data_IF_125971971270
#
_entry.id   IF_125971971270
#
_cell.length_a   1.000
_cell.length_b   1.000
_cell.length_c   1.000
_cell.angle_alpha   90.00
_cell.angle_beta   90.00
_cell.angle_gamma   90.00
#
_symmetry.space_group_name_H-M   'P 1'
#
loop_
_entity.id
_entity.type
_entity.pdbx_description
1 polymer ?
#
# COMPACT_ATOMS: atom_id res chain seq x y z
N UNK A 1 21.09 -13.91 10.51
CA UNK A 1 21.81 -14.44 9.67
C UNK A 1 22.99 -13.21 8.95
N UNK A 2 22.91 -12.08 8.55
CA UNK A 2 23.03 -11.04 7.56
C UNK A 2 24.11 -10.10 8.83
N UNK A 3 23.04 -9.85 9.98
CA UNK A 3 23.99 -9.40 11.35
C UNK A 3 25.63 -10.14 11.47
N UNK A 4 25.76 -11.32 11.14
CA UNK A 4 26.44 -12.01 11.67
C UNK A 4 27.42 -12.43 10.54
N UNK A 5 27.13 -12.31 9.20
CA UNK A 5 27.78 -12.79 8.47
C UNK A 5 28.57 -11.20 7.59
N UNK A 6 28.09 -10.44 7.74
CA UNK A 6 28.30 -9.47 7.34
C UNK A 6 30.09 -8.65 8.26
N UNK A 7 29.50 -8.79 9.23
CA UNK A 7 30.96 -8.50 10.03
C UNK A 7 32.46 -9.30 10.46
N UNK A 8 31.34 -10.43 9.84
CA UNK A 8 32.49 -11.74 9.41
C UNK A 8 33.35 -11.54 7.89
N UNK A 9 32.46 -11.60 7.45
CA UNK A 9 32.87 -11.61 5.56
C UNK A 9 33.93 -10.17 5.58
N UNK A 10 33.32 -9.29 6.23
CA UNK A 10 34.39 -8.00 6.48
C UNK A 10 35.81 -8.06 7.12
N UNK A 11 35.98 -8.68 8.21
CA UNK A 11 36.78 -9.24 9.29
C UNK A 11 37.91 -10.25 8.45
N UNK A 12 37.63 -11.14 7.59
CA UNK A 12 37.94 -11.53 6.76
C UNK A 12 38.82 -11.12 5.51
N UNK A 13 38.08 -10.27 5.14
CA UNK A 13 38.18 -8.74 3.94
C UNK A 13 39.77 -8.50 4.49
N UNK A 14 39.30 -7.99 5.29
CA UNK A 14 40.20 -6.93 6.50
C UNK A 14 41.99 -7.94 6.91
N UNK A 15 41.80 -9.28 7.09
CA UNK A 15 42.58 -9.88 7.44
C UNK A 15 43.50 -10.38 6.17
N UNK A 16 42.64 -11.08 4.84
CA UNK A 16 43.35 -11.18 3.58
C UNK A 16 43.93 -9.90 2.92
N UNK A 17 43.00 -8.72 2.89
CA UNK A 17 43.67 -7.57 2.02
C UNK A 17 44.54 -7.12 3.11
N UNK A 18 45.63 -6.30 2.55
CA UNK A 18 46.84 -5.73 3.39
C UNK A 18 46.40 -3.99 2.95
N UNK A 19 44.84 -3.95 3.43
CA UNK A 19 44.22 -2.41 3.56
C UNK A 19 44.31 -2.14 4.27
N UNK A 20 45.98 -1.10 4.36
CA UNK A 20 46.54 -0.12 4.75
C UNK A 20 45.16 1.30 4.35
N UNK A 21 43.90 0.75 4.47
CA UNK A 21 42.76 1.93 4.35
C UNK A 21 42.19 1.98 6.04
N UNK A 22 42.13 3.31 6.23
CA UNK A 22 41.57 4.13 7.32
C UNK A 22 40.60 3.18 8.21
N UNK A 23 40.81 2.68 9.34
CA UNK A 23 40.04 2.30 10.27
C UNK A 23 38.26 3.15 10.48
N UNK A 24 38.94 3.95 10.26
CA UNK A 24 37.49 4.99 9.55
C UNK A 24 36.33 4.43 8.53
N UNK A 25 37.16 3.93 7.65
CA UNK A 25 36.14 3.68 6.34
C UNK A 25 35.39 2.13 6.79
N UNK A 26 36.20 1.38 7.59
CA UNK A 26 35.62 0.10 8.21
C UNK A 26 34.77 0.80 9.32
N UNK A 27 34.98 1.33 10.01
CA UNK A 27 34.24 1.89 10.85
C UNK A 27 32.67 2.40 10.69
N UNK A 28 32.69 2.96 9.72
CA UNK A 28 31.57 3.65 8.88
C UNK A 28 30.84 2.81 8.57
N UNK A 29 31.42 1.79 7.72
CA UNK A 29 30.58 0.80 6.98
C UNK A 29 30.14 -0.06 7.65
N UNK A 30 30.55 -0.57 8.87
CA UNK A 30 30.13 -0.95 10.35
C UNK A 30 29.01 -0.60 10.11
N UNK A 31 28.65 0.92 10.97
CA UNK A 31 27.41 1.50 11.11
C UNK A 31 26.51 1.70 10.00
N UNK A 32 27.19 1.92 8.88
CA UNK A 32 26.02 1.58 7.50
C UNK A 32 25.13 0.24 7.76
N UNK A 33 26.55 -0.90 7.53
CA UNK A 33 25.11 -2.30 7.69
C UNK A 33 24.40 -2.31 8.99
N UNK A 34 24.89 -1.88 10.00
CA UNK A 34 23.88 -2.06 11.55
C UNK A 34 22.59 -1.10 10.96
N UNK A 35 22.76 0.04 10.54
CA UNK A 35 21.85 1.28 9.93
C UNK A 35 20.77 0.57 8.93
N UNK A 36 21.33 -0.04 8.00
CA UNK A 36 20.84 -0.45 6.82
C UNK A 36 19.92 -2.01 7.56
N UNK A 37 19.96 -2.41 8.49
CA UNK A 37 19.46 -3.77 8.74
C UNK A 37 18.69 -3.42 10.07
N UNK A 38 18.56 -2.23 10.62
CA UNK A 38 17.40 -1.92 11.49
C UNK A 38 16.74 -0.76 10.61
N UNK A 39 17.11 -0.65 9.51
CA UNK A 39 16.32 0.05 8.57
C UNK A 39 15.33 -0.74 7.93
N UNK A 40 15.65 -2.51 7.44
CA UNK A 40 14.59 -3.12 7.09
C UNK A 40 13.95 -3.60 8.42
N UNK A 41 14.75 -4.23 9.81
CA UNK A 41 13.59 -4.11 10.85
C UNK A 41 12.10 -3.59 10.84
N UNK A 42 12.65 -2.17 11.06
CA UNK A 42 11.56 -1.02 11.25
C UNK A 42 10.60 -1.06 10.11
N UNK A 43 11.03 -1.09 9.10
CA UNK A 43 10.25 -1.29 8.33
C UNK A 43 9.13 -2.86 8.10
N UNK A 44 10.26 -3.56 8.40
CA UNK A 44 9.00 -4.94 8.93
C UNK A 44 7.60 -4.22 9.82
N UNK A 45 8.48 -3.81 11.04
CA UNK A 45 7.69 -2.89 12.37
C UNK A 45 6.90 -2.24 11.95
N UNK A 46 6.63 -1.21 11.14
CA UNK A 46 6.31 -0.20 10.47
C UNK A 46 6.96 1.18 11.55
N UNK A 47 7.61 1.22 11.76
CA UNK A 47 8.13 2.15 12.81
C UNK A 47 8.44 3.22 11.74
N UNK A 48 7.93 4.51 12.47
CA UNK A 48 8.60 5.67 12.28
C UNK A 48 10.52 5.61 12.02
N UNK A 49 10.10 6.28 10.52
CA UNK A 49 11.83 6.48 10.63
C UNK A 49 12.97 5.84 9.88
N UNK A 50 12.05 4.34 9.21
CA UNK A 50 12.52 3.14 8.81
C UNK A 50 12.86 3.76 7.61
N UNK A 51 12.23 4.55 6.12
CA UNK A 51 12.78 4.79 5.19
C UNK A 51 14.55 5.74 5.47
N UNK A 52 14.19 6.74 6.18
CA UNK A 52 15.99 7.53 6.62
C UNK A 52 16.93 6.15 6.96
N UNK A 53 16.71 5.40 7.98
CA UNK A 53 17.67 4.56 8.29
C UNK A 53 17.95 3.94 6.79
N UNK A 54 17.16 3.27 6.43
CA UNK A 54 17.25 2.56 4.82
C UNK A 54 18.44 3.06 3.84
N UNK A 55 17.87 5.01 4.13
CA UNK A 55 18.20 5.42 3.00
C UNK A 55 19.80 5.83 3.43
N UNK A 56 20.06 5.92 4.68
CA UNK A 56 21.82 6.10 5.10
C UNK A 56 22.42 5.04 4.85
N UNK A 57 22.16 3.66 6.01
CA UNK A 57 22.55 2.91 5.52
C UNK A 57 22.87 2.25 3.94
N UNK A 58 21.97 2.25 3.17
CA UNK A 58 22.39 2.33 1.79
C UNK A 58 23.17 3.12 1.13
N UNK A 59 23.47 4.23 1.06
CA UNK A 59 24.64 5.36 0.68
C UNK A 59 25.51 4.94 1.35
N UNK A 60 25.39 4.69 2.54
CA UNK A 60 27.11 4.02 3.71
C UNK A 60 27.60 2.84 2.82
N UNK A 61 26.70 1.99 2.28
CA UNK A 61 27.42 0.83 1.64
C UNK A 61 27.60 1.05 0.12
N UNK A 62 26.94 1.52 -0.37
CA UNK A 62 27.35 1.56 -1.75
C UNK A 62 27.88 3.24 -2.25
N UNK A 63 27.86 3.96 -1.92
CA UNK A 63 28.70 5.37 -2.37
C UNK A 63 30.08 4.97 -1.15
N UNK A 64 29.86 4.47 -0.22
CA UNK A 64 31.37 4.50 0.50
C UNK A 64 32.43 3.02 0.76
N UNK A 65 31.51 2.43 0.95
CA UNK A 65 32.16 1.07 1.04
C UNK A 65 32.41 0.23 -0.28
N UNK A 66 31.49 0.06 -1.15
CA UNK A 66 32.17 -0.29 -2.33
C UNK A 66 33.05 0.21 -3.13
N UNK A 67 32.47 1.39 -2.99
CA UNK A 67 34.43 2.06 -3.59
C UNK A 67 35.70 2.51 -3.09
N UNK A 68 35.13 2.11 -1.82
CA UNK A 68 37.08 2.16 -0.97
C UNK A 68 37.39 0.81 -1.16
N UNK A 69 36.45 -0.61 -1.19
CA UNK A 69 36.59 -1.65 -0.94
C UNK A 69 37.31 -1.80 -3.05
N UNK A 70 36.61 -1.48 -4.14
CA UNK A 70 37.20 -1.29 -5.33
C UNK A 70 38.52 -0.79 -5.56
N UNK A 71 38.28 0.28 -4.79
CA UNK A 71 39.73 1.35 -5.07
C UNK A 71 41.32 0.16 -4.34
N UNK A 72 40.96 -0.21 -3.35
CA UNK A 72 41.78 -0.98 -2.60
C UNK A 72 42.54 -2.05 -3.59
N UNK A 73 41.22 -2.72 -4.26
CA UNK A 73 41.43 -4.18 -4.91
C UNK A 73 42.10 -3.41 -6.76
N UNK A 74 41.99 -2.37 -6.85
CA UNK A 74 42.28 -1.94 -7.96
C UNK A 74 43.96 -1.31 -8.14
N UNK A 75 44.29 -0.82 -6.45
CA UNK A 75 45.74 -0.67 -6.41
C UNK A 75 46.96 -1.91 -5.76
N UNK A 76 46.07 -3.02 -5.98
CA UNK A 76 46.46 -4.59 -5.45
C UNK A 76 47.65 -4.54 -6.92
N UNK A 77 48.87 -4.65 -6.73
CA UNK A 77 49.65 -4.62 -7.96
C UNK A 77 49.66 -6.27 -8.92
N UNK A 78 48.97 -7.12 -8.16
CA UNK A 78 49.06 -8.52 -8.58
C UNK A 78 47.44 -8.92 -9.08
N UNK A 79 46.92 -7.86 -9.13
CA UNK A 79 45.32 -7.92 -9.43
C UNK A 79 45.02 -7.27 -10.87
N UNK A 80 45.98 -7.11 -11.52
CA UNK A 80 46.17 -6.51 -12.74
C UNK A 80 45.00 -7.05 -13.83
N UNK A 81 45.25 -8.09 -13.92
CA UNK A 81 44.19 -8.71 -14.45
C UNK A 81 42.95 -9.24 -14.37
N UNK A 82 42.52 -8.74 -13.06
CA UNK A 82 41.31 -9.01 -12.53
C UNK A 82 40.38 -7.30 -12.50
N UNK A 83 41.04 -6.35 -12.62
CA UNK A 83 40.24 -4.70 -12.51
C UNK A 83 39.58 -4.60 -13.34
N UNK A 84 39.09 -5.36 -14.24
CA UNK A 84 37.87 -4.94 -15.03
C UNK A 84 36.67 -6.47 -14.48
N UNK A 85 36.71 -7.24 -14.01
CA UNK A 85 36.08 -8.11 -12.99
C UNK A 85 35.86 -7.10 -11.60
N UNK A 86 36.84 -6.79 -11.21
CA UNK A 86 36.06 -5.37 -9.99
C UNK A 86 35.47 -4.79 -10.16
N UNK A 87 35.72 -4.08 -11.41
CA UNK A 87 34.30 -3.14 -11.90
C UNK A 87 33.42 -3.51 -12.01
N UNK A 88 33.10 -4.58 -12.79
CA UNK A 88 31.74 -4.89 -13.05
C UNK A 88 31.20 -5.35 -11.94
N UNK A 89 32.15 -5.74 -11.32
CA UNK A 89 31.21 -6.64 -9.68
C UNK A 89 30.73 -5.50 -9.01
N UNK A 90 31.70 -3.98 -8.97
CA UNK A 90 30.98 -3.23 -7.83
C UNK A 90 29.92 -2.25 -8.49
N UNK A 91 29.89 -2.02 -10.08
CA UNK A 91 28.80 -1.52 -10.69
C UNK A 91 27.57 -2.55 -10.38
N UNK A 92 27.62 -3.21 -10.90
CA UNK A 92 26.62 -4.53 -10.40
C UNK A 92 25.96 -4.95 -8.98
N UNK A 93 26.91 -4.69 -8.21
CA UNK A 93 26.14 -4.53 -6.76
C UNK A 93 25.76 -3.50 -6.41
N UNK A 94 26.24 -2.39 -7.05
CA UNK A 94 25.64 -1.11 -6.83
C UNK A 94 24.47 -0.87 -7.13
N UNK A 95 23.78 -1.42 -8.44
CA UNK A 95 22.91 -1.38 -9.15
C UNK A 95 21.36 -2.40 -8.30
N UNK A 96 22.12 -3.81 -8.01
CA UNK A 96 21.23 -4.50 -7.61
C UNK A 96 20.99 -3.62 -5.77
N UNK A 97 21.65 -3.36 -4.90
CA UNK A 97 21.11 -2.80 -3.93
C UNK A 97 20.55 -1.71 -4.48
N UNK A 98 20.68 -0.64 -5.35
CA UNK A 98 19.79 0.31 -5.33
C UNK A 98 18.03 -0.35 -6.00
N UNK A 99 18.15 -1.52 -6.81
CA UNK A 99 17.07 -2.32 -6.36
C UNK A 99 15.86 -2.84 -5.74
N UNK A 100 17.25 -3.18 -4.45
CA UNK A 100 16.75 -3.71 -3.35
C UNK A 100 16.02 -2.62 -2.66
N UNK A 101 16.59 -1.28 -2.26
CA UNK A 101 15.82 -0.28 -1.75
C UNK A 101 14.97 0.27 -2.44
N UNK A 102 14.84 0.36 -3.88
CA UNK A 102 13.68 0.38 -4.47
C UNK A 102 12.67 -0.23 -4.03
N UNK A 103 12.87 -1.51 -4.30
CA UNK A 103 11.57 -2.46 -3.91
C UNK A 103 11.56 -2.52 -2.16
N UNK A 104 11.89 -2.13 -1.58
CA UNK A 104 12.14 -2.15 0.11
C UNK A 104 11.43 -0.52 0.25
N UNK A 105 10.97 0.07 -0.45
CA UNK A 105 10.72 1.30 -0.66
C UNK A 105 9.45 1.56 -1.78
N UNK A 106 9.18 0.56 -2.17
CA UNK A 106 8.01 0.88 -2.91
C UNK A 106 8.05 1.74 -4.43
N UNK A 107 9.32 2.18 -4.44
CA UNK A 107 9.66 2.82 -5.42
C UNK A 107 9.71 2.32 -6.65
N UNK A 108 9.00 2.70 -8.02
CA UNK A 108 8.87 2.34 -9.73
C UNK A 108 10.42 2.05 -10.09
N UNK A 109 10.58 1.00 -10.93
CA UNK A 109 11.67 0.86 -11.80
C UNK A 109 12.50 -0.28 -9.99
N UNK A 110 12.34 -0.50 -9.51
CA UNK A 110 12.62 -1.71 -8.63
C UNK A 110 13.17 -3.06 -9.79
N UNK A 111 11.91 -3.65 -9.92
CA UNK A 111 12.33 -5.07 -10.88
C UNK A 111 13.56 -5.06 -11.69
N UNK A 112 13.18 -4.05 -12.89
CA UNK A 112 14.49 -4.15 -13.80
C UNK A 112 15.94 -3.73 -12.97
N UNK A 113 16.04 -2.74 -11.87
CA UNK A 113 17.37 -2.79 -11.04
C UNK A 113 17.81 -4.22 -11.00
N UNK A 114 17.34 -4.75 -9.79
CA UNK A 114 17.32 -6.07 -9.10
C UNK A 114 17.84 -7.07 -10.20
N UNK A 115 17.06 -7.13 -11.35
CA UNK A 115 17.05 -7.96 -12.85
C UNK A 115 18.63 -7.57 -13.48
N UNK A 116 19.26 -6.49 -13.78
CA UNK A 116 20.16 -6.13 -14.71
C UNK A 116 21.42 -6.39 -13.09
N UNK A 117 20.86 -6.06 -12.10
CA UNK A 117 22.17 -6.05 -11.04
C UNK A 117 22.64 -7.69 -10.58
N UNK A 118 21.38 -8.10 -10.99
CA UNK A 118 21.67 -9.85 -10.60
C UNK A 118 22.27 -10.35 -11.76
N UNK A 119 21.68 -10.39 -12.80
CA UNK A 119 22.72 -10.44 -14.41
C UNK A 119 23.84 -10.22 -13.60
N UNK A 120 24.43 -9.13 -14.08
CA UNK A 120 25.61 -8.28 -13.59
C UNK A 120 26.46 -9.31 -13.13
N UNK A 121 25.98 -9.74 -11.80
CA UNK A 121 27.16 -10.36 -10.97
C UNK A 121 26.81 -11.65 -11.01
N UNK A 122 26.01 -12.30 -11.21
CA UNK A 122 26.02 -13.84 -11.74
C UNK A 122 26.92 -14.23 -13.18
N UNK A 123 26.02 -13.36 -13.93
CA UNK A 123 26.44 -13.63 -15.54
C UNK A 123 27.69 -13.21 -15.89
N UNK A 124 27.70 -11.93 -15.27
CA UNK A 124 28.99 -11.40 -16.43
C UNK A 124 30.32 -11.21 -14.88
N UNK A 125 29.96 -11.02 -13.55
CA UNK A 125 31.18 -10.68 -12.79
C UNK A 125 31.83 -11.90 -12.38
N UNK A 126 30.72 -12.93 -12.15
CA UNK A 126 31.04 -14.27 -11.30
C UNK A 126 32.17 -15.08 -12.11
N UNK A 127 31.56 -15.49 -13.40
CA UNK A 127 32.15 -16.31 -14.45
C UNK A 127 33.63 -15.48 -14.97
N UNK A 128 34.01 -14.17 -15.51
CA UNK A 128 35.02 -13.69 -15.36
C UNK A 128 36.45 -13.45 -14.19
N UNK A 129 35.57 -13.54 -12.54
CA UNK A 129 36.45 -13.45 -11.84
C UNK A 129 37.11 -15.19 -11.52
N UNK A 130 36.03 -16.18 -11.53
CA UNK A 130 36.31 -17.43 -11.19
C UNK A 130 37.37 -17.81 -12.68
N UNK A 131 37.10 -17.54 -13.66
CA UNK A 131 38.03 -17.72 -15.32
C UNK A 131 39.81 -17.15 -14.90
N UNK A 132 39.46 -15.84 -14.19
CA UNK A 132 41.00 -15.13 -13.88
C UNK A 132 41.57 -15.73 -12.82
N UNK A 133 41.00 -16.21 -11.71
CA UNK A 133 41.34 -16.28 -10.38
C UNK A 133 41.72 -17.78 -10.27
N UNK A 134 41.16 -18.57 -10.92
CA UNK A 134 41.46 -19.99 -10.41
C UNK A 134 41.61 -20.67 -11.70
N UNK A 135 41.84 -20.17 -13.23
CA UNK A 135 42.95 -20.79 -13.81
C UNK A 135 44.01 -21.70 -13.81
N UNK A 136 44.73 -21.16 -12.68
CA UNK A 136 46.28 -21.60 -12.01
C UNK A 136 46.36 -21.46 -10.76
N UNK A 137 44.94 -21.80 -10.08
CA UNK A 137 45.25 -21.95 -8.22
C UNK A 137 44.90 -23.31 -7.79
N UNK A 138 45.75 -23.54 -7.20
CA UNK A 138 46.18 -25.36 -6.55
C UNK A 138 45.75 -25.10 -5.08
N UNK A 139 44.87 -24.49 -4.84
CA UNK A 139 43.75 -24.01 -3.55
C UNK A 139 42.95 -22.99 -3.40
N UNK A 140 41.29 -23.58 -3.20
CA UNK A 140 40.64 -22.60 -2.95
C UNK A 140 40.36 -21.28 -1.49
N UNK A 141 40.67 -20.27 -2.21
CA UNK A 141 40.53 -19.25 -1.11
C UNK A 141 39.15 -19.44 -0.30
N UNK A 142 39.58 -18.85 1.06
CA UNK A 142 38.25 -18.69 1.83
C UNK A 142 37.50 -17.39 1.30
N UNK A 143 38.19 -16.60 1.07
CA UNK A 143 37.17 -15.25 0.41
C UNK A 143 36.51 -15.59 -0.95
N UNK A 144 36.58 -16.79 -1.56
CA UNK A 144 36.38 -16.95 -2.89
C UNK A 144 34.66 -17.83 -2.00
N UNK A 145 35.03 -18.84 -1.08
CA UNK A 145 33.62 -19.48 -0.65
C UNK A 145 32.80 -17.95 0.43
N UNK A 146 32.89 -17.29 0.30
CA UNK A 146 32.44 -16.03 1.23
C UNK A 146 31.60 -15.30 -0.02
N UNK A 147 32.25 -15.03 -1.18
CA UNK A 147 32.08 -14.26 -2.72
C UNK A 147 30.89 -15.62 -2.82
N UNK A 148 30.81 -17.11 -3.23
CA UNK A 148 29.59 -18.11 -3.74
C UNK A 148 28.67 -17.71 -2.88
N UNK A 149 29.02 -17.40 -1.54
CA UNK A 149 27.67 -17.34 -0.08
C UNK A 149 26.81 -16.39 -1.08
N UNK A 150 27.76 -15.18 -0.70
CA UNK A 150 27.13 -13.74 -1.09
C UNK A 150 26.58 -13.66 -1.96
N UNK A 151 26.56 -14.51 -3.54
CA UNK A 151 26.00 -14.23 -4.54
C UNK A 151 24.44 -15.33 -4.52
N UNK A 152 25.04 -16.38 -4.06
CA UNK A 152 23.43 -17.56 -3.65
C UNK A 152 22.75 -16.34 -3.03
N UNK A 153 23.10 -16.10 -1.69
CA UNK A 153 22.20 -15.08 -0.96
C UNK A 153 21.39 -14.12 -1.61
N UNK A 154 21.81 -13.33 -2.23
CA UNK A 154 21.70 -12.08 -3.11
C UNK A 154 21.01 -12.81 -4.21
N UNK A 155 21.24 -13.74 -5.16
CA UNK A 155 20.02 -14.21 -5.86
C UNK A 155 18.95 -14.83 -5.03
N UNK A 156 19.01 -15.94 -4.03
CA UNK A 156 17.73 -16.29 -3.49
C UNK A 156 17.10 -15.35 -2.91
N UNK A 157 17.63 -14.08 -2.27
CA UNK A 157 17.00 -12.89 -2.28
C UNK A 157 16.19 -12.11 -3.45
N UNK A 158 16.95 -11.77 -3.87
CA UNK A 158 16.12 -11.41 -5.28
C UNK A 158 14.54 -12.41 -6.01
N UNK A 159 15.25 -13.65 -5.62
CA UNK A 159 13.69 -14.46 -6.27
C UNK A 159 12.67 -14.17 -5.60
N UNK A 160 12.72 -14.14 -3.71
CA UNK A 160 11.71 -13.73 -2.92
C UNK A 160 11.61 -12.25 -3.05
N UNK A 161 12.14 -11.18 -3.40
CA UNK A 161 11.76 -10.05 -3.81
C UNK A 161 10.94 -10.09 -4.82
N UNK A 162 11.43 -11.05 -6.00
CA UNK A 162 10.70 -10.85 -6.76
C UNK A 162 8.91 -11.77 -7.22
N UNK A 163 9.22 -12.44 -6.04
CA UNK A 163 7.88 -13.21 -5.85
C UNK A 163 6.84 -12.28 -5.42
N UNK A 164 6.37 -11.32 -6.77
CA UNK A 164 4.85 -10.89 -6.45
C UNK A 164 3.84 -11.41 -5.96
N UNK A 165 3.12 -10.86 -5.40
CA UNK A 165 1.82 -11.94 -4.91
C UNK A 165 1.35 -12.52 -5.97
N UNK A 166 1.10 -13.93 -6.20
CA UNK A 166 0.40 -14.36 -7.33
C UNK A 166 -0.33 -13.25 -8.18
N UNK A 167 -1.13 -13.76 -9.23
CA UNK A 167 -1.70 -13.50 -9.89
C UNK A 167 -3.21 -13.74 -9.52
N UNK A 168 -3.19 -14.90 -9.10
CA UNK A 168 -4.43 -15.68 -8.45
C UNK A 168 -5.13 -14.54 -7.06
N UNK A 169 -3.75 -14.74 -6.42
CA UNK A 169 -4.16 -13.94 -4.71
C UNK A 169 -4.08 -12.41 -5.06
N UNK A 170 -3.88 -11.83 -5.86
CA UNK A 170 -4.27 -10.34 -6.55
C UNK A 170 -5.73 -10.68 -7.06
N UNK A 171 -5.90 -11.03 -7.81
CA UNK A 171 -7.65 -11.46 -8.34
C UNK A 171 -8.53 -11.44 -6.92
N UNK A 172 -7.96 -12.49 -5.86
CA UNK A 172 -9.18 -12.26 -4.59
C UNK A 172 -9.08 -11.03 -3.92
N UNK A 173 -8.06 -9.99 -4.30
CA UNK A 173 -8.49 -8.53 -4.17
C UNK A 173 -8.77 -7.56 -4.55
N UNK A 174 -8.92 -7.95 -6.05
CA UNK A 174 -9.78 -7.50 -6.82
C UNK A 174 -10.94 -7.46 -7.29
N UNK A 175 -11.20 -8.78 -7.67
CA UNK A 175 -12.87 -9.40 -7.62
C UNK A 175 -13.95 -8.66 -6.59
N UNK A 176 -13.73 -8.80 -5.18
CA UNK A 176 -14.91 -8.35 -4.40
C UNK A 176 -14.61 -6.64 -4.67
N UNK A 177 -14.04 -5.89 -4.90
CA UNK A 177 -13.82 -4.92 -5.19
C UNK A 177 -14.55 -4.13 -6.44
N UNK A 178 -14.57 -5.33 -7.73
CA UNK A 178 -15.24 -4.47 -9.04
C UNK A 178 -16.44 -5.39 -8.64
N UNK A 179 -17.22 -6.25 -7.77
CA UNK A 179 -18.70 -6.55 -7.51
C UNK A 179 -18.82 -5.62 -6.82
N UNK A 180 -18.45 -5.06 -5.65
CA UNK A 180 -18.68 -4.47 -4.44
C UNK A 180 -19.51 -2.74 -5.69
N UNK A 181 -18.18 -2.17 -6.45
CA UNK A 181 -18.74 -1.21 -7.27
C UNK A 181 -20.01 -1.37 -8.14
N UNK A 182 -20.02 -2.59 -8.57
CA UNK A 182 -20.73 -2.97 -9.85
C UNK A 182 -22.43 -3.11 -8.95
N UNK A 183 -22.28 -3.09 -7.87
CA UNK A 183 -23.34 -3.43 -6.83
C UNK A 183 -23.70 -1.64 -6.14
N UNK A 184 -23.19 -0.99 -5.81
CA UNK A 184 -23.24 0.36 -5.92
C UNK A 184 -23.83 1.03 -7.14
N UNK A 185 -23.08 0.40 -7.83
CA UNK A 185 -23.85 1.10 -9.61
C UNK A 185 -25.73 0.80 -9.74
N UNK A 186 -25.61 -0.49 -9.56
CA UNK A 186 -26.85 -0.86 -9.68
C UNK A 186 -28.01 -0.02 -8.54
N UNK A 187 -27.81 -0.11 -7.49
CA UNK A 187 -28.17 0.85 -6.61
C UNK A 187 -28.48 2.11 -6.69
N UNK A 188 -27.30 2.87 -7.46
CA UNK A 188 -27.14 4.34 -7.98
C UNK A 188 -28.78 4.52 -8.59
N UNK A 189 -28.73 3.18 -10.01
CA UNK A 189 -29.51 3.31 -11.36
C UNK A 189 -31.13 3.17 -10.12
N UNK A 190 -30.90 2.41 -9.60
CA UNK A 190 -32.44 2.36 -9.14
C UNK A 190 -33.26 3.41 -8.49
N UNK A 191 -31.83 3.78 -7.38
CA UNK A 191 -32.44 5.02 -6.60
C UNK A 191 -32.65 6.07 -7.57
N UNK A 192 -31.91 6.44 -8.68
CA UNK A 192 -31.92 7.50 -9.56
C UNK A 192 -33.68 7.08 -10.39
N UNK A 193 -33.54 6.33 -10.33
CA UNK A 193 -34.70 5.85 -11.37
C UNK A 193 -36.23 6.18 -10.29
N UNK A 194 -35.86 6.17 -8.89
CA UNK A 194 -37.18 5.92 -8.30
C UNK A 194 -37.22 7.39 -7.64
N UNK A 195 -36.59 7.98 -7.81
CA UNK A 195 -36.54 9.71 -7.50
C UNK A 195 -37.30 10.62 -8.63
N UNK A 196 -36.56 10.17 -9.45
CA UNK A 196 -37.24 10.43 -11.67
C UNK A 196 -38.57 10.47 -11.23
N UNK A 197 -39.12 9.20 -11.14
CA UNK A 197 -40.51 8.76 -10.93
C UNK A 197 -41.33 9.51 -10.32
N UNK A 198 -40.34 9.56 -8.66
CA UNK A 198 -41.10 10.49 -7.97
C UNK A 198 -41.32 11.86 -8.18
N UNK A 199 -40.29 13.07 -8.85
CA UNK A 199 -40.28 13.91 -9.06
C UNK A 199 -40.54 14.57 -10.77
N UNK A 200 -41.00 13.74 -11.05
CA UNK A 200 -41.32 13.78 -12.42
C UNK A 200 -43.17 13.88 -12.56
N UNK A 201 -43.93 12.94 -11.09
CA UNK A 201 -45.34 12.29 -11.39
C UNK A 201 -46.17 13.73 -10.84
N UNK A 202 -46.78 13.95 -11.86
CA UNK A 202 -47.34 15.38 -12.22
C UNK A 202 -48.92 14.93 -10.52
N UNK A 203 -48.86 13.68 -10.01
CA UNK A 203 -50.03 13.59 -9.44
C UNK A 203 -49.49 14.08 -7.93
N UNK A 204 -48.38 13.56 -7.51
CA UNK A 204 -47.82 14.21 -6.50
C UNK A 204 -47.54 15.97 -6.23
N UNK A 205 -48.64 16.64 -5.82
CA UNK A 205 -48.22 17.56 -5.82
C UNK A 205 -47.83 18.28 -4.12
N UNK A 206 -47.05 17.26 -3.20
CA UNK A 206 -46.46 17.41 -1.53
C UNK A 206 -45.23 17.97 -2.19
N UNK A 207 -45.00 18.90 -1.75
CA UNK A 207 -43.59 19.60 -2.23
C UNK A 207 -42.56 19.48 -0.88
N UNK A 208 -43.09 19.21 -0.05
CA UNK A 208 -42.33 18.73 1.37
C UNK A 208 -41.35 17.24 1.15
N UNK A 209 -42.49 16.61 0.53
CA UNK A 209 -42.33 15.23 0.14
C UNK A 209 -41.28 15.06 -1.02
N UNK A 210 -41.06 15.98 -2.10
CA UNK A 210 -40.57 16.05 -3.36
C UNK A 210 -38.87 16.82 -2.52
N UNK A 211 -39.18 17.76 -1.61
CA UNK A 211 -38.10 18.25 -1.10
C UNK A 211 -37.37 17.73 -0.24
N UNK A 212 -37.99 16.28 0.56
CA UNK A 212 -37.18 15.71 0.98
C UNK A 212 -36.13 14.72 0.48
N UNK A 213 -37.14 13.80 -1.46
CA UNK A 213 -36.59 13.12 -1.86
C UNK A 213 -35.36 13.66 -2.45
N UNK A 214 -35.25 14.75 -2.88
CA UNK A 214 -34.03 15.84 -3.59
C UNK A 214 -33.12 15.94 -2.23
N UNK A 215 -33.37 16.12 -0.63
CA UNK A 215 -32.57 16.43 0.40
C UNK A 215 -31.63 14.91 0.01
N UNK A 216 -32.30 13.58 0.50
CA UNK A 216 -31.45 12.42 0.58
C UNK A 216 -30.73 12.36 -0.21
N UNK A 217 -30.97 12.21 -1.88
CA UNK A 217 -30.22 11.98 -2.68
C UNK A 217 -28.99 13.47 -2.48
N UNK A 218 -28.94 14.69 -2.38
CA UNK A 218 -28.02 15.59 -2.01
C UNK A 218 -27.11 14.98 -1.20
N UNK A 219 -27.35 14.72 0.30
CA UNK A 219 -26.55 14.31 1.59
C UNK A 219 -25.59 12.96 0.75
N UNK A 220 -26.28 12.15 0.30
CA UNK A 220 -25.68 10.79 0.09
C UNK A 220 -24.50 11.63 -1.59
N UNK A 221 -24.79 11.82 -2.40
CA UNK A 221 -24.12 12.35 -3.36
C UNK A 221 -23.03 12.66 -2.84
N UNK A 222 -22.84 14.11 -1.80
CA UNK A 222 -22.15 14.61 -1.36
C UNK A 222 -20.95 14.03 -0.68
N UNK A 223 -21.00 12.83 0.42
CA UNK A 223 -20.33 11.95 0.66
C UNK A 223 -19.80 10.65 -0.05
N UNK A 224 -20.42 10.22 -1.11
CA UNK A 224 -19.96 9.29 -2.25
C UNK A 224 -19.07 9.80 -3.33
N UNK A 225 -19.19 11.22 -3.77
CA UNK A 225 -18.52 12.42 -3.95
C UNK A 225 -17.41 12.62 -3.40
N UNK A 226 -17.51 12.99 -1.93
CA UNK A 226 -16.02 12.85 -0.86
C UNK A 226 -15.43 11.75 -1.17
N UNK A 227 -15.89 10.51 -0.74
CA UNK A 227 -14.83 9.08 -0.86
C UNK A 227 -14.33 8.86 -2.55
N UNK A 228 -15.17 9.57 -3.42
CA UNK A 228 -14.76 9.24 -5.15
C UNK A 228 -13.24 10.14 -5.26
N UNK A 229 -13.24 11.62 -3.92
CA UNK A 229 -12.00 12.23 -4.00
C UNK A 229 -10.91 11.23 -3.76
N UNK A 230 -11.09 10.64 -2.29
CA UNK A 230 -10.04 10.02 -1.76
C UNK A 230 -9.54 8.69 -2.41
N UNK A 231 -10.39 8.50 -3.01
CA UNK A 231 -9.62 7.34 -3.72
C UNK A 231 -8.76 7.52 -5.14
N UNK A 232 -9.15 9.01 -6.10
CA UNK A 232 -8.37 9.36 -6.46
C UNK A 232 -7.29 9.83 -5.94
N UNK A 233 -7.29 10.42 -5.11
CA UNK A 233 -5.93 10.99 -4.12
C UNK A 233 -4.91 9.62 -3.95
N UNK A 234 -5.75 8.75 -3.89
CA UNK A 234 -5.44 7.51 -3.02
C UNK A 234 -4.61 6.86 -4.00
N UNK A 235 -5.27 6.85 -5.45
CA UNK A 235 -4.08 5.87 -6.21
C UNK A 235 -3.52 6.70 -7.40
N UNK A 236 -3.70 7.83 -7.00
CA UNK A 236 -2.85 9.04 -7.73
C UNK A 236 -1.15 9.07 -7.24
N UNK A 237 -1.46 9.36 -5.55
CA UNK A 237 -0.39 9.25 -4.77
C UNK A 237 0.21 7.82 -4.58
N UNK A 238 -0.30 7.11 -4.94
CA UNK A 238 0.37 5.09 -4.34
C UNK A 238 0.95 4.95 -5.86
N UNK A 239 0.84 5.26 -7.37
CA UNK A 239 1.43 4.89 -8.85
C UNK A 239 1.93 6.55 -9.31
N UNK A 240 2.13 7.83 -8.33
CA UNK A 240 2.84 9.22 -8.94
C UNK A 240 2.59 9.28 -9.90
N UNK A 241 1.10 9.72 -10.24
CA UNK A 241 -0.26 9.89 -11.38
C UNK A 241 -0.66 10.86 -11.55
N UNK A 242 -1.48 11.69 -12.55
CA UNK A 242 -2.16 12.76 -12.19
C UNK A 242 -3.55 12.08 -11.54
N UNK A 243 -4.78 12.36 -11.73
CA UNK A 243 -6.27 12.09 -10.97
C UNK A 243 -6.77 12.18 -12.32
N UNK A 244 -6.53 12.24 -13.64
CA UNK A 244 -7.30 11.94 -14.93
C UNK A 244 -6.86 10.25 -15.46
N UNK A 245 -5.27 10.42 -15.01
CA UNK A 245 -4.91 8.68 -15.41
C UNK A 245 -5.58 7.88 -13.63
N UNK A 246 -5.98 8.43 -12.68
CA UNK A 246 -5.93 7.33 -11.71
C UNK A 246 -7.51 7.19 -11.68
N UNK A 247 -8.55 8.31 -11.96
CA UNK A 247 -9.94 7.50 -12.50
C UNK A 247 -10.20 6.56 -12.97
N UNK A 248 -8.99 6.60 -14.65
CA UNK A 248 -9.01 4.73 -15.54
C UNK A 248 -8.77 3.94 -14.56
N UNK A 249 -7.58 3.98 -13.39
CA UNK A 249 -7.17 2.88 -12.84
C UNK A 249 -7.99 2.54 -11.66
N UNK A 250 -8.78 3.33 -11.30
CA UNK A 250 -10.21 3.18 -10.28
C UNK A 250 -11.22 2.31 -10.84
N UNK A 251 -11.42 2.81 -11.96
CA UNK A 251 -12.49 1.59 -13.00
C UNK A 251 -11.95 0.73 -13.33
N UNK A 252 -10.70 0.40 -13.39
CA UNK A 252 -10.04 -1.06 -13.47
C UNK A 252 -8.79 -1.53 -13.03
N UNK A 253 -8.89 -1.62 -11.64
CA UNK A 253 -8.26 -2.03 -10.74
C UNK A 253 -6.68 -2.87 -10.97
N UNK A 254 -6.97 -3.39 -11.96
CA UNK A 254 -5.72 -4.25 -12.80
C UNK A 254 -4.80 -3.63 -13.08
N UNK A 255 -4.73 -2.19 -13.46
CA UNK A 255 -4.01 -1.45 -14.13
C UNK A 255 -2.99 -0.54 -12.90
N UNK A 256 -3.35 -0.49 -11.40
CA UNK A 256 -2.68 -0.18 -10.34
C UNK A 256 -1.45 -1.19 -10.45
N UNK A 257 -0.17 0.05 -10.78
CA UNK A 257 1.05 -1.03 -10.35
C UNK A 257 1.27 -1.06 -8.90
N UNK A 258 1.36 -0.32 -7.89
CA UNK A 258 1.88 -0.76 -6.62
C UNK A 258 0.33 -1.30 -5.78
N UNK A 259 -0.39 -1.98 -5.74
CA UNK A 259 -1.18 -2.27 -5.11
C UNK A 259 -1.16 -3.03 -4.01
N UNK A 260 -0.04 -3.29 -3.52
CA UNK A 260 0.82 -3.73 -2.71
C UNK A 260 0.89 -2.40 -1.51
N UNK A 261 1.23 -1.19 -2.05
CA UNK A 261 1.56 -0.11 -1.32
C UNK A 261 0.62 -0.05 0.01
N UNK A 262 1.03 -0.05 1.59
CA UNK A 262 0.28 0.40 2.42
C UNK A 262 0.98 1.75 3.29
N UNK A 263 2.29 2.28 2.93
CA UNK A 263 2.25 3.52 3.70
C UNK A 263 1.53 4.86 3.27
N UNK A 264 1.68 4.91 1.59
CA UNK A 264 0.43 5.67 0.98
C UNK A 264 -0.70 5.64 1.99
N UNK A 265 -1.92 4.61 1.66
CA UNK A 265 -3.05 4.38 1.79
C UNK A 265 -2.92 4.83 4.02
N UNK A 266 -2.25 4.18 4.29
CA UNK A 266 -1.91 4.95 5.68
C UNK A 266 -1.76 6.59 6.21
N UNK A 267 -0.98 7.11 5.01
CA UNK A 267 -0.55 8.13 5.31
C UNK A 267 -1.84 9.35 4.90
N UNK A 268 -2.46 8.46 4.05
CA UNK A 268 -3.55 9.91 3.48
C UNK A 268 -5.18 9.47 4.56
N UNK A 269 -5.14 8.42 4.81
CA UNK A 269 -6.54 7.49 5.49
C UNK A 269 -6.38 7.60 7.38
N UNK A 270 -5.21 7.85 7.80
CA UNK A 270 -4.90 7.91 9.46
C UNK A 270 -4.29 9.49 9.62
N UNK A 271 -3.12 9.32 8.63
CA UNK A 271 -2.57 10.46 9.01
C UNK A 271 -1.38 10.25 9.76
N UNK A 272 -0.71 11.36 10.54
CA UNK A 272 0.57 11.26 11.16
C UNK A 272 -0.07 10.99 12.98
N UNK A 273 -0.92 10.50 13.48
CA UNK A 273 -1.33 10.79 14.68
C UNK A 273 -1.27 9.08 14.81
N UNK A 274 -1.31 8.61 16.57
CA UNK A 274 -1.14 7.39 16.46
C UNK A 274 -2.70 6.55 16.71
N UNK A 275 -3.28 7.97 17.29
CA UNK A 275 -5.11 7.51 17.00
C UNK A 275 -5.61 7.28 16.00
N UNK A 276 -4.66 7.99 14.88
CA UNK A 276 -5.18 7.66 13.20
C UNK A 276 -6.23 8.79 13.06
N UNK A 277 -6.76 9.61 13.58
CA UNK A 277 -7.90 10.66 13.55
C UNK A 277 -7.41 12.03 12.99
N UNK A 278 -5.93 12.22 12.70
CA UNK A 278 -5.55 13.21 11.71
C UNK A 278 -5.75 12.89 9.86
N UNK A 279 -6.26 11.69 9.62
CA UNK A 279 -6.54 11.31 8.38
C UNK A 279 -8.14 11.87 8.01
N UNK A 280 -8.05 10.89 6.48
CA UNK A 280 -9.42 11.18 5.66
C UNK A 280 -10.22 10.29 6.64
N UNK A 281 -10.04 9.15 7.14
CA UNK A 281 -10.87 8.18 7.89
C UNK A 281 -11.52 8.86 8.77
N UNK A 282 -11.29 9.82 9.41
CA UNK A 282 -11.98 10.43 10.62
C UNK A 282 -13.23 11.49 10.08
N UNK A 283 -12.76 11.53 8.62
CA UNK A 283 -13.81 12.63 7.89
C UNK A 283 -15.07 11.85 7.60
N UNK A 284 -14.24 10.78 7.18
CA UNK A 284 -15.45 9.52 6.75
C UNK A 284 -16.14 9.20 7.48
N UNK A 285 -15.47 8.89 8.78
CA UNK A 285 -16.64 8.57 9.63
C UNK A 285 -17.33 9.60 10.63
N UNK A 286 -16.73 10.89 10.57
CA UNK A 286 -18.06 12.03 11.06
C UNK A 286 -18.90 12.10 9.87
N UNK A 287 -18.57 12.34 8.36
CA UNK A 287 -19.55 12.14 7.94
C UNK A 287 -20.57 11.46 7.51
N UNK A 288 -20.29 9.88 7.59
CA UNK A 288 -21.09 8.54 7.79
C UNK A 288 -22.25 9.00 8.76
N UNK A 289 -21.65 9.09 10.02
CA UNK A 289 -22.56 9.22 11.12
C UNK A 289 -23.55 10.66 10.67
N UNK A 290 -23.33 12.03 10.70
CA UNK A 290 -24.12 12.85 9.99
C UNK A 290 -25.04 12.87 9.44
N UNK A 291 -24.58 11.60 8.07
CA UNK A 291 -25.83 11.25 6.99
C UNK A 291 -26.69 10.38 7.73
N UNK A 292 -26.19 9.31 8.28
CA UNK A 292 -26.84 7.80 9.20
C UNK A 292 -28.20 8.84 10.24
N UNK A 293 -27.92 9.94 10.67
CA UNK A 293 -28.03 10.59 11.84
C UNK A 293 -29.64 11.04 11.17
N UNK A 294 -28.86 12.09 9.92
CA UNK A 294 -29.95 12.67 8.94
C UNK A 294 -31.45 11.42 8.31
N UNK A 295 -30.72 10.42 7.69
CA UNK A 295 -31.60 9.90 6.89
C UNK A 295 -32.56 9.03 8.07
N UNK A 296 -32.26 8.07 9.24
CA UNK A 296 -32.97 7.63 10.15
C UNK A 296 -34.18 9.23 10.46
N UNK A 297 -34.08 10.19 10.84
CA UNK A 297 -34.85 11.63 10.57
C UNK A 297 -36.12 11.23 9.87
N UNK A 298 -35.58 11.12 8.59
CA UNK A 298 -36.66 10.44 7.58
C UNK A 298 -37.61 9.48 7.98
N UNK A 299 -36.80 8.44 8.44
CA UNK A 299 -37.38 6.95 8.20
C UNK A 299 -38.06 6.78 10.13
N UNK A 300 -38.40 7.75 10.76
CA UNK A 300 -38.51 7.72 12.16
C UNK A 300 -40.03 6.68 12.12
N UNK A 301 -40.99 6.48 11.69
CA UNK A 301 -42.14 5.79 11.62
C UNK A 301 -41.79 4.24 11.08
N UNK A 302 -40.28 3.68 10.35
CA UNK A 302 -40.34 2.44 9.80
C UNK A 302 -39.32 1.76 10.53
N UNK A 303 -38.76 1.26 11.10
CA UNK A 303 -38.18 0.24 12.04
C UNK A 303 -36.89 -0.09 11.37
N UNK A 304 -37.74 -0.79 10.20
CA UNK A 304 -37.10 -1.49 8.75
C UNK A 304 -35.40 -1.24 8.80
N UNK A 305 -36.29 0.22 7.92
CA UNK A 305 -35.65 1.28 7.41
C UNK A 305 -34.74 1.80 8.44
N UNK A 306 -34.98 2.12 9.35
CA UNK A 306 -34.10 2.74 10.54
C UNK A 306 -32.84 1.56 10.88
N UNK A 307 -33.22 0.60 10.83
CA UNK A 307 -32.60 -0.86 11.53
C UNK A 307 -31.41 -0.94 10.23
N UNK A 308 -32.09 -1.28 8.87
CA UNK A 308 -31.00 -1.53 7.63
C UNK A 308 -29.95 -0.38 7.50
N UNK A 309 -30.33 1.18 7.76
CA UNK A 309 -29.65 2.07 7.96
C UNK A 309 -28.38 2.53 8.86
N UNK A 310 -28.64 1.96 9.86
CA UNK A 310 -27.86 2.05 11.28
C UNK A 310 -27.17 0.98 10.78
N UNK A 311 -26.94 -0.45 10.43
CA UNK A 311 -26.22 -1.51 9.78
C UNK A 311 -25.82 -1.41 8.72
N UNK A 312 -25.94 -0.22 8.01
CA UNK A 312 -25.51 -0.05 6.97
C UNK A 312 -24.11 1.23 7.08
N UNK A 313 -24.80 2.34 7.39
CA UNK A 313 -23.90 3.37 8.04
C UNK A 313 -23.29 3.18 9.29
N UNK A 314 -22.76 1.78 9.83
CA UNK A 314 -22.21 1.47 11.34
C UNK A 314 -20.89 1.58 11.09
N UNK A 315 -20.39 2.56 12.42
CA UNK A 315 -19.19 3.40 12.33
C UNK A 315 -18.61 3.16 13.56
N UNK A 316 -19.00 2.15 14.85
CA UNK A 316 -19.15 1.37 15.82
C UNK A 316 -17.69 0.69 15.43
N UNK A 317 -16.40 1.05 16.44
CA UNK A 317 -15.15 0.23 16.76
C UNK A 317 -15.51 -1.48 16.98
N UNK A 318 -14.80 -2.30 16.05
CA UNK A 318 -14.94 -3.68 16.38
C UNK A 318 -14.57 -4.06 17.39
N UNK A 319 -14.98 -4.83 18.51
CA UNK A 319 -14.25 -5.07 19.49
C UNK A 319 -13.18 -6.84 19.18
N UNK A 320 -11.91 -6.04 19.26
CA UNK A 320 -11.38 -6.97 18.95
C UNK A 320 -11.01 -7.92 20.25
N UNK A 321 -11.26 -9.31 20.24
CA UNK A 321 -10.66 -9.91 21.77
C UNK A 321 -9.23 -10.09 21.08
N UNK A 322 -8.37 -9.36 21.66
CA UNK A 322 -6.95 -10.21 21.61
C UNK A 322 -7.04 -10.79 22.58
N UNK A 323 -5.87 -11.68 22.71
CA UNK A 323 -5.31 -13.42 23.62
C UNK A 323 -5.04 -11.86 24.84
N UNK A 324 -4.15 -11.20 24.80
CA UNK A 324 -3.72 -9.91 26.12
C UNK A 324 -4.44 -8.95 26.37
N UNK A 325 -5.94 -8.48 26.04
CA UNK A 325 -6.26 -7.63 26.80
C UNK A 325 -6.01 -6.51 26.28
N UNK A 326 -5.70 -6.36 24.44
CA UNK A 326 -5.32 -5.17 23.73
C UNK A 326 -6.53 -4.06 23.76
N UNK A 327 -6.36 -2.81 24.16
CA UNK A 327 -7.39 -1.40 24.38
C UNK A 327 -8.02 -1.69 22.78
N UNK A 328 -8.81 -0.90 23.20
CA UNK A 328 -9.69 -0.38 22.06
C UNK A 328 -9.17 0.11 20.98
N UNK A 329 -9.05 -0.47 19.67
CA UNK A 329 -9.05 -0.18 18.30
C UNK A 329 -9.95 0.58 17.98
N UNK A 330 -10.11 2.32 17.46
CA UNK A 330 -11.03 2.91 17.01
C UNK A 330 -11.64 2.66 15.69
N UNK A 331 -12.29 2.73 15.11
CA UNK A 331 -12.81 2.50 13.91
C UNK A 331 -11.91 2.98 12.76
N UNK A 332 -11.18 4.03 12.96
CA UNK A 332 -10.03 3.78 11.57
C UNK A 332 -9.15 3.38 11.47
N UNK A 333 -8.79 2.96 12.84
CA UNK A 333 -7.04 2.36 12.78
C UNK A 333 -7.71 0.33 12.21
N UNK A 334 -8.97 0.41 12.76
CA UNK A 334 -9.71 -1.43 12.33
C UNK A 334 -9.79 -1.56 10.91
N UNK A 335 -10.18 -0.50 10.35
CA UNK A 335 -10.08 -0.16 8.64
C UNK A 335 -9.10 0.06 7.84
N UNK A 336 -8.26 0.66 8.64
CA UNK A 336 -7.24 1.18 7.47
C UNK A 336 -5.58 1.18 8.06
N UNK A 337 -5.68 0.70 9.18
CA UNK A 337 -4.21 0.30 9.81
C UNK A 337 -3.60 -1.25 8.92
N UNK A 338 -2.30 -0.38 8.30
CA UNK A 338 -1.81 -1.82 7.76
C UNK A 338 -2.18 -2.16 6.49
N UNK A 339 -2.99 -1.47 5.87
CA UNK A 339 -4.25 -2.05 4.70
C UNK A 339 -3.20 -1.59 3.35
N UNK A 340 -2.86 -2.57 2.71
CA UNK A 340 -2.42 -2.23 0.90
C UNK A 340 -3.68 -1.27 -0.01
N UNK A 341 -3.07 -0.85 -0.61
CA UNK A 341 -3.26 -0.06 -1.39
C UNK A 341 -5.51 -0.25 -2.08
N UNK A 342 -4.93 -1.60 -2.68
CA UNK A 342 -6.14 -2.68 -3.10
C UNK A 342 -7.17 -2.34 -2.26
N UNK A 343 -7.07 -3.20 -1.07
CA UNK A 343 -7.77 -3.24 0.45
C UNK A 343 -8.53 -2.01 0.45
N UNK A 344 -7.61 -1.11 0.92
CA UNK A 344 -8.03 0.43 1.08
C UNK A 344 -9.22 0.88 0.10
N UNK A 345 -8.68 0.64 -1.33
CA UNK A 345 -9.83 1.20 -2.38
C UNK A 345 -11.04 0.26 -1.83
N UNK A 346 -10.64 -0.97 -1.90
CA UNK A 346 -12.03 -2.20 -2.02
C UNK A 346 -13.14 -1.45 -0.58
N UNK A 347 -12.52 -0.85 0.45
CA UNK A 347 -13.19 -0.76 2.16
C UNK A 347 -13.59 0.83 1.20
N UNK A 348 -13.11 1.51 1.15
CA UNK A 348 -13.97 2.89 0.19
C UNK A 348 -15.52 2.77 -0.48
N UNK A 349 -14.64 1.26 -1.94
CA UNK A 349 -16.13 1.72 -2.46
C UNK A 349 -17.04 0.49 -2.08
N UNK A 350 -16.70 -0.76 -0.80
CA UNK A 350 -17.91 -0.51 0.47
C UNK A 350 -18.58 0.29 1.26
N UNK A 351 -17.88 1.59 1.37
CA UNK A 351 -18.85 2.55 1.95
C UNK A 351 -20.07 3.49 1.39
N UNK A 352 -19.20 3.26 -0.08
CA UNK A 352 -19.60 4.05 -1.34
C UNK A 352 -20.84 3.46 -1.14
N UNK A 353 -21.20 1.97 -1.42
CA UNK A 353 -21.87 1.08 -1.76
C UNK A 353 -23.12 1.00 -0.26
N UNK A 354 -22.49 1.46 0.77
CA UNK A 354 -23.44 1.20 2.05
C UNK A 354 -24.34 2.48 2.10
N UNK A 355 -23.56 3.67 1.97
CA UNK A 355 -24.37 4.72 1.43
C UNK A 355 -25.65 4.78 0.27
N UNK A 356 -25.32 3.98 -0.67
CA UNK A 356 -26.56 3.87 -1.85
C UNK A 356 -27.43 2.92 -1.42
N UNK A 357 -27.12 1.85 -0.16
CA UNK A 357 -28.16 1.09 0.93
C UNK A 357 -29.20 1.98 1.48
N UNK A 358 -28.04 2.44 1.95
CA UNK A 358 -29.16 3.52 3.08
C UNK A 358 -30.06 4.94 2.60
N UNK A 359 -29.37 5.07 1.41
CA UNK A 359 -30.26 6.18 0.42
C UNK A 359 -31.46 5.63 -0.02
N UNK A 360 -31.39 4.23 -0.80
CA UNK A 360 -32.62 3.37 -1.57
C UNK A 360 -33.51 3.43 -0.39
N UNK A 361 -33.23 3.16 0.52
CA UNK A 361 -34.16 2.30 1.76
C UNK A 361 -34.78 3.61 1.96
N UNK A 362 -34.15 4.77 2.72
CA UNK A 362 -34.43 6.17 2.83
C UNK A 362 -35.60 6.20 1.85
N UNK A 363 -35.91 6.28 0.49
CA UNK A 363 -36.38 6.56 -0.24
C UNK A 363 -37.23 5.67 -0.46
N UNK A 364 -37.56 4.35 -0.68
CA UNK A 364 -38.34 3.48 -0.56
C UNK A 364 -39.37 3.67 0.86
N UNK A 365 -38.89 3.83 1.99
CA UNK A 365 -39.47 4.22 3.48
C UNK A 365 -40.43 5.54 3.03
N UNK A 366 -40.34 6.39 2.39
CA UNK A 366 -40.58 7.79 2.20
C UNK A 366 -41.95 7.45 0.76
N UNK A 367 -41.54 6.62 -0.06
CA UNK A 367 -42.31 7.14 -1.33
C UNK A 367 -43.33 5.99 -0.37
N UNK A 368 -43.15 4.97 0.78
CA UNK A 368 -44.30 3.47 1.35
C UNK A 368 -44.82 4.65 2.43
N UNK A 369 -44.65 5.71 3.24
CA UNK A 369 -45.30 6.43 3.92
C UNK A 369 -46.13 7.50 3.05
N UNK A 370 -45.80 8.18 2.17
CA UNK A 370 -46.40 9.04 1.16
C UNK A 370 -47.68 8.42 0.36
N UNK A 371 -47.42 7.00 0.03
CA UNK A 371 -49.05 6.36 -0.64
C UNK A 371 -49.55 6.22 0.33
N UNK A 372 -49.35 5.51 1.94
CA UNK A 372 -50.15 4.64 2.98
C UNK A 372 -51.14 6.41 3.06
N UNK A 373 -50.66 6.98 3.19
CA UNK A 373 -51.26 9.05 3.79
C UNK A 373 -52.21 8.84 2.79
N UNK A 374 -51.39 8.78 1.31
CA UNK A 374 -52.69 9.33 0.21
C UNK A 374 -53.93 8.41 -0.03
N UNK A 375 -53.83 6.89 0.11
CA UNK A 375 -54.31 5.99 0.43
C UNK A 375 -55.81 6.31 1.85
N UNK A 376 -55.52 6.70 2.78
CA UNK A 376 -56.46 6.69 3.97
C UNK A 376 -56.93 8.01 3.95
N UNK A 377 -56.50 8.87 2.77
CA UNK A 377 -57.21 10.25 2.26
C UNK A 377 -58.57 10.05 1.39
N UNK A 378 -58.29 8.83 0.54
CA UNK A 378 -59.35 9.12 -0.49
C UNK A 378 -60.13 7.34 0.64
N UNK A 379 -60.35 6.89 1.23
CA UNK A 379 -60.88 6.48 1.89
C UNK A 379 -61.91 6.95 3.31
N UNK A 380 -61.56 8.31 3.15
CA UNK A 380 -62.40 8.80 4.67
C UNK A 380 -63.75 8.79 4.00
N UNK A 381 -65.25 8.59 4.69
CA UNK A 381 -66.46 8.24 4.03
C UNK A 381 -66.86 10.05 4.23
N UNK A 382 -67.40 10.86 3.52
CA UNK A 382 -68.08 12.22 3.26
C UNK A 382 -69.06 12.44 4.53
#
# INVERSE_FOLDING_TARGET
>A
LGAIFFPSALWVMKKESKLKGSLFIYLISIIGGILFIFGILFKIQHYPGANLLLLIGFSTIGLVLIPAILISKLRDENAGNLHSAYIIGAISLIIYLAGTLFKIMTFPGAAPLLFIGAIGLTMVFFPIYVMKVYKNAESIKVSFLFLCIGILFFNMFSLLLALNISKGVLAFFINPGTEITKTASILENKSNSLSEEILTDSLISDTLYKKNIIRVKTLSDELTNFIEDIKIELISKVDGIDNTEAKVKIKNPLLINSKDNYDIPMSILLGNTEDGKSGKASQIKIKIESLKDSLMSYCSGDENAVTIIKMSLDTESPILYTDKGLPFVNWEISNFYRVIAISALNKLCFFQRNVRIAELETLESLNSEYLAKNQKSINKPK
#
